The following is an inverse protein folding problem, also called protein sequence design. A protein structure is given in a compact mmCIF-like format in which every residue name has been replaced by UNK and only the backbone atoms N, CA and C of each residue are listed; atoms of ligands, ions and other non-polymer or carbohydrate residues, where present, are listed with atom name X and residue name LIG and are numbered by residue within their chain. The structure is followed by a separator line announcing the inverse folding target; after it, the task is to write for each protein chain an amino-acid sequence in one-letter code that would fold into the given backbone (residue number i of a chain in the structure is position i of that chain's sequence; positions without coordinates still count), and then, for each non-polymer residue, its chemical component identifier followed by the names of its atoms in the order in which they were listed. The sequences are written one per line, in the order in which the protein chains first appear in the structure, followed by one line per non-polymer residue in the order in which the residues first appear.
data_IF_722196804913
#
_entry.id   IF_722196804913
#
_cell.length_a   1.000
_cell.length_b   1.000
_cell.length_c   1.000
_cell.angle_alpha   90.00
_cell.angle_beta   90.00
_cell.angle_gamma   90.00
#
_symmetry.space_group_name_H-M   'P 1'
#
loop_
_entity.id
_entity.type
_entity.pdbx_description
1 polymer ?
#
# COMPACT_ATOMS: atom_id res chain seq x y z
N UNK A 1 13.77 2.41 -22.08
CA UNK A 1 13.10 0.73 -21.75
C UNK A 1 12.52 0.42 -20.84
N UNK A 2 12.78 0.98 -19.50
CA UNK A 2 11.77 1.03 -18.22
C UNK A 2 10.10 0.88 -18.75
N UNK A 3 9.33 1.91 -19.42
CA UNK A 3 8.10 1.86 -20.19
C UNK A 3 7.53 0.66 -20.66
N UNK A 4 8.20 0.42 -21.68
CA UNK A 4 8.14 -0.49 -22.49
C UNK A 4 8.15 -1.80 -21.78
N UNK A 5 8.70 -2.44 -20.69
CA UNK A 5 8.46 -3.47 -20.32
C UNK A 5 7.53 -3.51 -19.25
N UNK A 6 7.30 -2.17 -19.06
CA UNK A 6 5.83 -2.42 -17.98
C UNK A 6 4.65 -2.42 -18.68
N UNK A 7 4.68 -1.86 -20.22
CA UNK A 7 3.50 -1.85 -21.46
C UNK A 7 3.13 -3.78 -21.62
N UNK A 8 4.35 -4.14 -21.79
CA UNK A 8 4.61 -5.57 -22.48
C UNK A 8 4.20 -6.37 -21.35
N UNK A 9 4.26 -6.45 -19.87
CA UNK A 9 3.91 -7.17 -19.44
C UNK A 9 2.58 -7.03 -18.89
N UNK A 10 1.66 -5.31 -18.96
CA UNK A 10 0.36 -5.25 -19.12
C UNK A 10 -0.41 -5.96 -20.22
N UNK A 11 0.25 -5.66 -21.61
CA UNK A 11 -0.55 -6.13 -22.91
C UNK A 11 -0.47 -7.85 -22.99
N UNK A 12 0.48 -8.06 -22.23
CA UNK A 12 0.67 -10.22 -22.16
C UNK A 12 -0.35 -10.24 -20.28
N UNK A 13 -1.33 -9.39 -20.00
CA UNK A 13 -1.97 -9.68 -18.68
C UNK A 13 -1.49 -9.96 -17.90
N UNK A 14 0.23 -10.32 -17.94
CA UNK A 14 0.63 -10.30 -16.70
C UNK A 14 0.63 -9.65 -15.40
N UNK A 15 0.22 -8.49 -15.72
CA UNK A 15 -0.52 -7.19 -14.62
C UNK A 15 -1.61 -6.70 -14.95
N UNK A 16 -2.40 -6.20 -14.19
CA UNK A 16 -2.99 -4.60 -14.27
C UNK A 16 -2.42 -3.92 -13.81
N UNK A 17 -2.50 -2.61 -14.54
CA UNK A 17 -2.46 -1.08 -14.20
C UNK A 17 -3.05 -0.53 -13.70
N UNK A 18 -3.59 -0.30 -12.51
CA UNK A 18 -4.94 0.87 -11.98
C UNK A 18 -4.44 1.63 -11.42
N UNK A 19 -5.19 3.06 -11.33
CA UNK A 19 -4.91 4.20 -11.18
C UNK A 19 -5.31 3.83 -9.34
N UNK A 20 -4.07 4.39 -8.62
CA UNK A 20 -4.23 4.25 -7.15
C UNK A 20 -4.21 6.18 -7.07
N UNK A 21 -5.02 6.71 -6.17
CA UNK A 21 -4.87 7.95 -5.23
C UNK A 21 -3.45 8.18 -4.49
N UNK A 22 -3.08 9.73 -4.07
CA UNK A 22 -2.13 9.35 -3.16
C UNK A 22 -2.42 9.24 -1.87
N UNK A 23 -3.63 9.38 -1.56
CA UNK A 23 -4.55 9.01 -0.47
C UNK A 23 -4.28 7.90 -0.21
N UNK A 24 -4.74 7.01 -1.29
CA UNK A 24 -5.01 5.35 -0.98
C UNK A 24 -3.74 4.28 -1.37
N UNK A 25 -2.98 5.03 -1.88
CA UNK A 25 -0.82 4.28 -1.88
C UNK A 25 -0.64 3.73 -0.39
N UNK A 26 -1.27 2.56 -0.10
CA UNK A 26 -1.09 2.10 1.01
C UNK A 26 0.51 2.19 1.11
N UNK A 27 0.88 1.25 -0.14
CA UNK A 27 2.64 1.04 -0.32
C UNK A 27 3.82 2.13 0.06
N UNK A 28 3.05 3.77 0.32
CA UNK A 28 3.86 4.45 0.83
C UNK A 28 4.57 3.91 1.66
N UNK A 29 3.88 3.20 3.05
CA UNK A 29 4.27 3.22 4.14
C UNK A 29 5.39 2.39 4.49
N UNK A 30 5.86 1.69 3.13
CA UNK A 30 7.50 0.74 2.99
C UNK A 30 8.48 1.57 2.22
N UNK A 31 8.02 2.69 1.95
CA UNK A 31 9.15 3.28 0.97
C UNK A 31 9.61 4.85 0.90
N UNK A 32 8.49 5.40 1.80
CA UNK A 32 8.66 7.07 2.29
C UNK A 32 8.45 7.38 3.46
N UNK A 33 9.35 8.84 3.57
CA UNK A 33 9.34 8.85 4.99
C UNK A 33 7.78 9.53 5.37
N UNK A 34 7.30 9.38 6.31
CA UNK A 34 5.86 10.25 6.43
C UNK A 34 5.60 10.22 7.41
N UNK A 35 4.40 12.35 7.39
CA UNK A 35 4.13 12.40 8.64
C UNK A 35 3.27 11.62 9.02
N UNK A 36 2.96 11.73 10.32
CA UNK A 36 2.79 10.80 11.38
C UNK A 36 1.42 10.43 11.44
N UNK A 37 0.60 11.26 10.55
CA UNK A 37 -1.01 11.29 10.56
C UNK A 37 -1.19 10.85 9.18
N UNK A 38 -0.06 11.08 8.11
CA UNK A 38 -0.34 10.06 6.90
C UNK A 38 -0.36 8.69 7.73
N UNK A 39 0.87 8.01 7.87
CA UNK A 39 1.55 6.87 8.33
C UNK A 39 0.59 6.16 9.28
N UNK A 40 -0.26 6.54 10.34
CA UNK A 40 -1.25 6.04 10.95
C UNK A 40 -2.92 5.20 10.10
N UNK A 41 -3.03 6.71 9.36
CA UNK A 41 -3.89 6.65 8.25
C UNK A 41 -3.62 5.13 7.35
N UNK A 42 -2.55 4.66 7.12
CA UNK A 42 -1.97 3.77 5.79
C UNK A 42 -1.78 2.49 7.18
N UNK A 43 -1.24 2.70 8.09
CA UNK A 43 -1.28 1.27 9.24
C UNK A 43 -2.77 0.88 9.03
N UNK A 44 -3.43 1.63 9.53
CA UNK A 44 -4.91 1.35 9.89
C UNK A 44 -5.34 0.48 8.37
N UNK A 45 -5.28 1.16 7.40
CA UNK A 45 -5.74 0.31 6.16
C UNK A 45 -4.81 -0.56 6.00
N UNK A 46 -3.89 -0.96 6.15
CA UNK A 46 -3.02 -2.17 6.32
C UNK A 46 -3.72 -3.34 7.03
N UNK A 47 -4.39 -2.77 7.82
CA UNK A 47 -5.01 -3.87 8.77
C UNK A 47 -4.28 -4.14 10.37
N UNK A 48 -3.41 -2.79 10.33
CA UNK A 48 -2.43 -2.96 11.62
C UNK A 48 -2.78 -2.41 12.57
N UNK A 49 -3.66 -3.16 13.30
CA UNK A 49 -4.51 -2.39 14.54
C UNK A 49 -4.00 -2.86 15.96
N UNK A 50 -4.51 -2.42 16.99
CA UNK A 50 -3.87 -2.47 18.68
C UNK A 50 -4.39 -3.54 18.45
N UNK A 51 -4.51 -4.94 19.68
CA UNK A 51 -5.17 -5.94 19.72
C UNK A 51 -5.41 -5.93 20.98
N UNK A 52 -6.09 -5.20 22.02
CA UNK A 52 -6.24 -5.89 23.39
C UNK A 52 -6.60 -7.71 23.49
N UNK A 53 -5.29 -8.12 24.08
CA UNK A 53 -5.20 -9.20 24.93
C UNK A 53 -6.14 -9.22 25.89
N UNK A 54 -7.28 -9.98 25.63
CA UNK A 54 -7.98 -10.05 27.14
C UNK A 54 -7.02 -11.45 28.00
N UNK A 55 -6.87 -10.66 28.88
CA UNK A 55 -6.03 -11.53 29.86
C UNK A 55 -7.37 -12.21 30.38
N UNK A 56 -7.35 -13.65 30.14
CA UNK A 56 -8.84 -14.42 31.19
C UNK A 56 -8.07 -14.31 32.60
N UNK A 57 -8.55 -13.94 33.41
CA UNK A 57 -8.34 -13.94 34.96
C UNK A 57 -8.78 -15.19 35.30
#
# INVERSE_FOLDING_TARGET
MKYHFIREVETTKQIQLEYCSIEDQVADIFTKVLPRAKFEQLRTMLGVTKFFIKEEC
#
